data_IF_618859637843
#
_entry.id   IF_618859637843
#
_cell.length_a   1.000
_cell.length_b   1.000
_cell.length_c   1.000
_cell.angle_alpha   90.00
_cell.angle_beta   90.00
_cell.angle_gamma   90.00
#
_symmetry.space_group_name_H-M   'P 1'
#
loop_
_entity.id
_entity.type
_entity.pdbx_description
1 polymer ?
#
# COMPACT_ATOMS: atom_id res chain seq x y z
N UNK A 1 3.45 8.98 -0.27
CA UNK A 1 2.82 9.38 1.45
C UNK A 1 3.67 9.04 2.19
N UNK A 2 4.40 9.47 3.47
CA UNK A 2 5.09 8.90 4.68
C UNK A 2 4.17 8.21 5.56
N UNK A 3 4.76 7.12 5.86
CA UNK A 3 3.46 6.60 7.46
C UNK A 3 4.56 6.56 8.72
N UNK A 4 4.13 7.11 9.73
CA UNK A 4 5.05 7.46 10.80
C UNK A 4 3.97 6.92 12.16
N UNK A 5 4.53 5.66 12.84
CA UNK A 5 4.40 4.97 14.13
C UNK A 5 5.22 4.41 14.52
N UNK A 6 4.87 4.59 15.99
CA UNK A 6 5.48 3.98 17.04
C UNK A 6 7.49 4.68 16.93
N UNK A 7 7.35 5.99 16.53
CA UNK A 7 8.84 6.69 16.81
C UNK A 7 9.44 6.77 15.60
N UNK A 8 8.55 5.97 14.14
CA UNK A 8 9.48 5.50 13.31
C UNK A 8 8.66 6.32 11.71
N UNK A 9 9.07 6.57 10.82
CA UNK A 9 8.64 6.94 9.80
C UNK A 9 8.71 6.00 8.40
N UNK A 10 8.06 5.40 7.77
CA UNK A 10 7.99 4.23 6.66
C UNK A 10 7.89 5.41 5.29
N UNK A 11 8.52 5.07 4.41
CA UNK A 11 8.82 5.82 3.13
C UNK A 11 9.11 5.11 1.42
N UNK A 12 8.66 5.35 1.36
CA UNK A 12 9.14 4.88 -0.45
C UNK A 12 10.04 6.16 -0.53
N UNK A 13 11.48 6.10 -0.76
CA UNK A 13 12.40 7.30 -1.50
C UNK A 13 12.32 7.03 -2.54
N UNK A 14 12.81 8.38 -3.29
CA UNK A 14 12.56 8.72 -4.50
C UNK A 14 13.20 7.77 -5.87
N UNK A 15 14.14 6.78 -5.29
CA UNK A 15 15.00 5.65 -5.84
C UNK A 15 14.14 4.41 -5.61
N UNK A 16 12.53 4.82 -5.56
CA UNK A 16 11.90 3.59 -5.23
C UNK A 16 11.54 2.54 -4.13
N UNK A 17 12.82 2.64 -3.35
CA UNK A 17 13.30 1.41 -2.28
C UNK A 17 12.48 2.01 -0.78
N UNK A 18 12.19 0.96 -0.27
CA UNK A 18 11.21 1.05 0.98
C UNK A 18 12.32 1.43 1.91
N UNK A 19 12.51 2.72 2.72
CA UNK A 19 13.34 2.81 3.88
C UNK A 19 12.97 3.33 5.34
N UNK A 20 13.19 2.76 6.20
CA UNK A 20 12.64 3.41 8.11
C UNK A 20 13.56 3.77 8.35
N UNK A 21 12.84 4.85 8.90
CA UNK A 21 14.19 6.78 9.09
C UNK A 21 13.51 6.66 10.77
N UNK A 22 14.42 7.25 11.62
CA UNK A 22 13.76 8.07 13.26
C UNK A 22 13.40 8.73 12.96
N UNK A 23 12.17 8.95 13.89
CA UNK A 23 10.96 9.98 13.76
C UNK A 23 11.97 11.16 14.23
N UNK A 24 12.79 11.10 15.64
CA UNK A 24 12.95 12.40 16.43
C UNK A 24 14.65 12.77 15.47
N UNK A 25 15.22 12.23 14.67
CA UNK A 25 16.97 12.26 14.55
C UNK A 25 16.39 12.47 12.66
N UNK A 26 15.94 11.66 11.73
CA UNK A 26 15.93 11.47 10.77
C UNK A 26 16.90 10.34 10.63
N UNK A 27 17.85 10.10 10.91
CA UNK A 27 18.56 8.99 10.48
C UNK A 27 17.86 7.34 10.16
N UNK A 28 18.66 7.27 9.30
CA UNK A 28 18.10 5.87 8.55
C UNK A 28 18.35 4.88 9.43
N UNK A 29 17.06 3.99 10.24
CA UNK A 29 17.44 2.67 10.55
C UNK A 29 17.53 1.57 9.91
N UNK A 30 16.96 1.43 8.57
CA UNK A 30 17.15 0.78 7.55
C UNK A 30 16.17 1.04 5.71
N UNK A 31 16.94 0.17 5.07
CA UNK A 31 16.58 0.19 3.97
C UNK A 31 16.98 -1.04 3.32
N UNK A 32 15.71 -1.52 2.22
CA UNK A 32 15.41 -2.49 2.08
C UNK A 32 15.70 -2.57 0.10
N UNK A 33 16.31 -3.16 -0.66
CA UNK A 33 16.16 -3.15 -2.02
C UNK A 33 15.50 -4.15 -2.59
N UNK A 34 15.09 -5.12 -1.98
CA UNK A 34 14.78 -6.44 -2.18
C UNK A 34 13.51 -6.17 -3.43
N UNK A 35 12.36 -5.53 -2.95
CA UNK A 35 11.36 -4.90 -3.59
C UNK A 35 11.34 -3.51 -4.45
N UNK A 36 10.89 -3.20 -5.72
CA UNK A 36 10.51 -1.29 -5.92
C UNK A 36 9.34 -0.86 -5.45
N UNK A 37 8.91 0.06 -5.51
CA UNK A 37 7.84 0.62 -4.95
C UNK A 37 7.04 1.99 -5.86
N UNK A 38 6.58 2.35 -5.74
CA UNK A 38 5.70 4.37 -6.03
C UNK A 38 5.24 4.68 -5.59
N UNK A 39 5.74 4.64 -4.05
CA UNK A 39 5.03 5.49 -3.18
C UNK A 39 3.23 4.90 -2.59
N UNK A 40 3.54 3.93 -2.71
CA UNK A 40 2.01 3.33 -2.56
C UNK A 40 1.36 2.42 -1.22
N UNK A 41 2.12 3.38 -0.31
CA UNK A 41 2.11 3.02 1.36
C UNK A 41 0.69 3.07 2.16
N UNK A 42 0.62 1.93 3.06
CA UNK A 42 -0.41 1.95 3.89
C UNK A 42 -0.11 1.63 5.19
N UNK A 43 -0.98 2.06 6.11
CA UNK A 43 -0.17 1.41 7.43
C UNK A 43 -1.78 0.52 8.38
N UNK A 44 -1.56 -0.09 8.64
CA UNK A 44 -2.62 -0.71 9.64
C UNK A 44 -2.80 0.30 10.82
N UNK A 45 -4.58 -0.10 11.40
CA UNK A 45 -4.96 0.95 12.18
C UNK A 45 -4.26 0.75 13.48
N UNK A 46 -3.57 -0.16 13.48
CA UNK A 46 -2.87 -0.47 14.77
C UNK A 46 -1.27 -0.03 14.87
N UNK A 47 -1.01 0.67 13.59
CA UNK A 47 0.38 0.94 13.64
C UNK A 47 1.64 -0.25 13.46
N UNK A 48 1.31 -1.34 13.50
CA UNK A 48 2.18 -2.81 13.41
C UNK A 48 2.48 -3.33 12.18
N UNK A 49 1.59 -2.83 11.33
CA UNK A 49 2.04 -3.35 9.79
C UNK A 49 2.18 -1.99 8.45
N UNK A 50 3.23 -1.87 7.91
CA UNK A 50 3.08 -0.79 6.86
C UNK A 50 2.93 -1.89 5.90
N UNK A 51 2.41 -1.43 4.88
CA UNK A 51 1.88 -1.81 3.45
C UNK A 51 2.85 -1.09 2.13
N UNK A 52 3.06 -1.61 1.13
CA UNK A 52 3.45 -1.41 -0.09
C UNK A 52 2.99 -1.91 -1.26
N UNK A 53 2.92 -1.48 -2.46
CA UNK A 53 2.74 -2.15 -3.24
C UNK A 53 3.60 -1.76 -4.61
N UNK A 54 4.17 -3.48 -5.17
CA UNK A 54 5.42 -3.41 -5.68
C UNK A 54 5.19 -2.80 -7.06
N UNK A 55 6.65 -2.67 -7.66
CA UNK A 55 6.37 -2.44 -9.49
C UNK A 55 6.38 -3.76 -10.20
N UNK A 56 6.46 -5.05 -9.22
CA UNK A 56 5.72 -6.39 -10.10
C UNK A 56 4.31 -6.30 -9.67
N UNK A 57 3.47 -6.17 -9.31
CA UNK A 57 2.30 -6.00 -8.88
C UNK A 57 1.72 -6.95 -7.60
N UNK A 58 3.16 -6.82 -6.82
CA UNK A 58 2.32 -7.02 -5.52
C UNK A 58 1.81 -6.73 -4.15
N UNK A 59 1.54 -6.98 -3.61
CA UNK A 59 1.19 -6.33 -2.21
C UNK A 59 2.31 -6.73 -1.27
N UNK A 60 3.17 -5.89 -0.31
CA UNK A 60 3.82 -6.33 0.56
C UNK A 60 3.33 -5.81 2.12
N UNK A 61 3.31 -6.82 2.98
CA UNK A 61 3.61 -6.21 4.55
C UNK A 61 4.56 -6.74 5.43
N UNK A 62 5.14 -5.73 5.96
CA UNK A 62 5.96 -5.22 6.96
C UNK A 62 5.95 -5.44 8.35
N UNK A 63 6.43 -5.92 9.22
CA UNK A 63 6.76 -5.58 10.45
C UNK A 63 7.16 -4.03 10.93
N UNK A 64 6.22 -3.58 11.80
CA UNK A 64 6.75 -1.84 11.87
C UNK A 64 7.71 -1.67 13.07
N UNK A 65 7.50 -3.37 14.03
CA UNK A 65 7.91 -3.12 15.38
C UNK A 65 9.53 -3.82 15.25
N UNK A 66 9.96 -4.09 14.36
CA UNK A 66 11.59 -4.96 13.73
C UNK A 66 12.19 -3.81 13.48
N UNK A 67 13.76 -4.07 14.07
CA UNK A 67 15.03 -2.76 13.99
C UNK A 67 15.05 -3.21 12.49
N UNK A 68 14.86 -4.32 11.81
CA UNK A 68 15.41 -4.14 10.34
C UNK A 68 14.20 -4.63 9.75
N UNK A 69 14.33 -4.74 7.76
CA UNK A 69 13.30 -5.40 7.38
C UNK A 69 12.97 -6.20 7.40
N UNK A 70 11.90 -6.43 8.11
CA UNK A 70 11.04 -7.67 8.32
C UNK A 70 9.39 -7.97 7.49
N UNK A 71 9.73 -8.60 6.35
CA UNK A 71 8.69 -9.10 5.44
C UNK A 71 7.53 -10.07 6.17
N UNK A 72 6.43 -9.65 6.58
CA UNK A 72 5.54 -10.47 6.58
C UNK A 72 4.73 -11.46 6.03
N UNK A 73 4.68 -11.32 5.06
CA UNK A 73 3.97 -11.88 3.61
C UNK A 73 4.44 -10.68 2.21
N UNK A 74 3.97 -11.46 1.07
CA UNK A 74 4.10 -10.76 0.46
C UNK A 74 3.19 -11.34 -0.86
N UNK A 75 1.89 -10.71 -1.40
CA UNK A 75 1.13 -11.21 -2.37
C UNK A 75 1.00 -11.03 -3.44
N UNK A 76 1.05 -11.56 -4.27
CA UNK A 76 0.79 -11.42 -6.10
C UNK A 76 -0.48 -11.15 -6.61
N UNK A 77 -0.48 -10.02 -6.91
CA UNK A 77 -2.21 -9.44 -7.29
C UNK A 77 -2.45 -10.04 -9.05
N UNK A 78 -1.35 -10.37 -9.57
CA UNK A 78 -2.00 -10.84 -11.04
C UNK A 78 -1.59 -9.94 -11.94
N UNK A 79 -1.15 -8.66 -11.19
CA UNK A 79 -1.57 -7.64 -12.50
C UNK A 79 -0.26 -7.34 -13.37
N UNK A 80 1.24 -8.15 -12.89
CA UNK A 80 2.26 -8.00 -13.85
C UNK A 80 2.59 -6.37 -13.21
N UNK A 81 3.74 -6.00 -14.12
CA UNK A 81 4.47 -4.75 -14.15
C UNK A 81 3.51 -3.76 -13.69
N UNK A 82 3.95 -3.03 -12.83
CA UNK A 82 2.74 -2.20 -11.70
C UNK A 82 3.64 -0.98 -11.60
N UNK A 83 3.16 0.39 -11.91
CA UNK A 83 3.87 1.52 -11.89
C UNK A 83 2.97 2.97 -11.33
N UNK A 84 1.73 2.43 -11.19
CA UNK A 84 0.45 3.75 -10.60
C UNK A 84 0.87 3.36 -8.82
N UNK A 85 0.86 4.95 -8.26
CA UNK A 85 1.60 5.38 -7.54
C UNK A 85 -0.01 5.79 -6.50
N UNK A 86 -1.28 4.96 -6.66
CA UNK A 86 -2.21 4.75 -5.84
C UNK A 86 -1.51 4.33 -4.44
N UNK A 87 -2.27 4.95 -3.34
CA UNK A 87 -1.96 4.55 -1.96
C UNK A 87 -1.89 3.73 -1.33
N UNK A 88 -2.24 2.93 -0.59
CA UNK A 88 -2.58 1.34 0.23
C UNK A 88 -3.71 2.24 1.18
N UNK A 89 -5.02 1.80 1.56
CA UNK A 89 -5.67 2.28 2.10
C UNK A 89 -6.09 1.12 3.11
N UNK A 90 -6.27 0.90 4.29
CA UNK A 90 -6.56 -0.20 5.55
C UNK A 90 -7.90 0.30 5.79
N UNK A 91 -8.69 -0.81 6.17
CA UNK A 91 -10.38 -0.81 6.61
C UNK A 91 -10.68 -2.02 7.05
N UNK A 92 -10.82 -1.96 8.21
CA UNK A 92 -11.22 -3.07 9.19
C UNK A 92 -10.13 -4.51 8.89
N UNK A 93 -8.84 -4.33 9.01
CA UNK A 93 -7.93 -5.24 8.72
C UNK A 93 -7.77 -5.79 7.11
N UNK A 94 -8.37 -5.20 6.20
CA UNK A 94 -8.20 -5.50 4.70
C UNK A 94 -7.62 -4.06 3.81
N UNK A 95 -7.10 -4.60 3.24
CA UNK A 95 -5.98 -3.16 2.37
C UNK A 95 -6.36 -3.48 1.25
N UNK A 96 -6.85 -2.19 0.50
CA UNK A 96 -7.46 -2.43 -1.01
C UNK A 96 -6.55 -1.20 -1.56
N UNK A 97 -6.38 -1.40 -2.72
CA UNK A 97 -4.83 -1.28 -3.37
C UNK A 97 -6.03 -1.25 -5.02
N UNK A 98 -5.13 -0.15 -5.73
CA UNK A 98 -5.34 0.12 -6.90
C UNK A 98 -4.71 -0.27 -7.89
N UNK A 99 -4.66 -0.37 -9.17
CA UNK A 99 -3.79 -0.61 -10.26
C UNK A 99 -3.75 0.50 -11.27
N UNK A 100 -2.63 0.62 -12.05
CA UNK A 100 -2.70 1.37 -13.78
C UNK A 100 -3.62 0.87 -14.66
N UNK A 101 -4.21 -0.37 -14.29
CA UNK A 101 -4.94 -0.86 -15.41
C UNK A 101 -6.77 -0.67 -14.76
N UNK A 102 -7.04 0.05 -14.32
CA UNK A 102 -7.75 0.12 -13.40
C UNK A 102 -8.73 -0.52 -12.44
N UNK A 103 -7.76 -1.51 -12.01
CA UNK A 103 -7.93 -2.84 -11.27
C UNK A 103 -7.91 -2.07 -9.76
N UNK A 104 -8.56 -3.02 -9.23
CA UNK A 104 -8.79 -2.65 -7.39
C UNK A 104 -8.91 -4.09 -7.04
N UNK A 105 -7.86 -4.22 -5.63
CA UNK A 105 -7.99 -5.43 -5.10
C UNK A 105 -8.15 -5.39 -3.69
N UNK A 106 -8.44 -6.59 -2.67
CA UNK A 106 -8.75 -6.19 -1.43
C UNK A 106 -7.47 -7.83 -1.15
N UNK A 107 -6.79 -7.47 0.06
CA UNK A 107 -6.21 -8.53 0.71
C UNK A 107 -6.56 -8.68 2.25
N UNK A 108 -6.91 -9.67 2.80
CA UNK A 108 -6.62 -9.37 4.19
C UNK A 108 -6.00 -9.57 5.01
N UNK A 109 -5.37 -9.50 6.24
CA UNK A 109 -4.20 -9.39 7.41
C UNK A 109 -3.14 -10.32 7.28
N UNK A 110 -3.70 -11.31 6.77
CA UNK A 110 -2.79 -12.60 6.66
C UNK A 110 -2.31 -12.87 5.32
N UNK A 111 -2.40 -11.76 4.33
CA UNK A 111 -1.81 -11.79 2.96
C UNK A 111 -2.65 -12.42 1.65
N UNK A 112 -4.11 -13.17 2.11
CA UNK A 112 -5.10 -13.60 1.15
C UNK A 112 -5.76 -12.98 0.16
N UNK A 113 -5.28 -13.03 -0.74
CA UNK A 113 -6.25 -12.06 -1.93
C UNK A 113 -7.46 -12.40 -1.78
N UNK A 114 -8.51 -11.52 -1.38
CA UNK A 114 -10.11 -11.63 -1.26
C UNK A 114 -10.51 -11.62 -2.37
N UNK A 115 -10.62 -10.49 -3.12
CA UNK A 115 -10.72 -10.56 -4.27
C UNK A 115 -9.30 -9.58 -5.38
N UNK A 116 -10.06 -9.42 -6.34
CA UNK A 116 -9.83 -8.59 -7.74
C UNK A 116 -10.46 -8.33 -8.83
N UNK A 117 -10.57 -6.98 -9.17
CA UNK A 117 -11.58 -6.98 -10.27
C UNK A 117 -10.97 -6.23 -11.15
N UNK A 118 -11.44 -5.49 -12.31
CA UNK A 118 -11.13 -4.63 -13.63
C UNK A 118 -12.29 -3.42 -13.09
N UNK A 119 -12.49 -2.13 -13.02
CA UNK A 119 -13.13 -0.93 -13.11
C UNK A 119 -13.32 -0.68 -14.22
N UNK A 120 -11.90 -0.30 -14.86
CA UNK A 120 -11.92 0.31 -15.36
C UNK A 120 -10.24 0.52 -16.32
N UNK A 121 -10.18 1.00 -17.41
CA UNK A 121 -8.66 0.93 -18.01
C UNK A 121 -7.50 2.25 -17.57
N UNK A 122 -7.91 3.00 -16.45
CA UNK A 122 -6.74 3.93 -16.35
C UNK A 122 -6.64 3.82 -14.58
N UNK A 123 -5.10 4.44 -14.36
CA UNK A 123 -4.71 4.40 -12.69
C UNK A 123 -5.60 4.78 -12.10
N UNK A 124 -5.71 3.89 -10.79
CA UNK A 124 -6.18 4.49 -9.33
C UNK A 124 -5.47 5.85 -9.24
N UNK A 125 -6.38 6.79 -8.25
CA UNK A 125 -5.76 8.34 -7.81
C UNK A 125 -5.62 7.93 -6.49
N UNK A 126 -6.48 7.81 -5.59
CA UNK A 126 -6.96 7.78 -3.70
C UNK A 126 -7.62 7.16 -3.92
N UNK A 127 -8.08 6.84 -2.28
CA UNK A 127 -8.66 5.97 -1.55
C UNK A 127 -9.44 6.97 -0.44
N UNK A 128 -11.14 7.03 -0.39
CA UNK A 128 -11.52 7.95 1.09
C UNK A 128 -12.60 7.36 1.36
N UNK A 129 -12.77 7.33 2.65
CA UNK A 129 -13.83 6.43 3.65
C UNK A 129 -14.83 7.39 4.16
N UNK A 130 -15.95 6.89 3.52
CA UNK A 130 -17.45 8.42 4.19
C UNK A 130 -18.05 7.84 4.91
N UNK A 131 -18.52 8.69 5.88
CA UNK A 131 -18.88 8.33 7.63
C UNK A 131 -20.16 7.51 7.55
N UNK A 132 -20.53 6.82 6.27
CA UNK A 132 -21.43 5.32 6.56
C UNK A 132 -20.38 4.38 6.45
N UNK A 133 -19.52 4.33 6.53
CA UNK A 133 -18.15 3.18 6.22
C UNK A 133 -17.31 2.56 5.07
N UNK A 134 -18.35 3.51 3.72
CA UNK A 134 -18.14 2.83 2.70
C UNK A 134 -16.49 3.66 2.37
N UNK A 135 -16.29 2.90 0.95
CA UNK A 135 -14.50 3.13 0.75
C UNK A 135 -14.90 3.29 -0.80
N UNK A 136 -14.38 4.61 -1.29
CA UNK A 136 -14.59 5.70 -2.76
C UNK A 136 -13.46 5.25 -2.91
N UNK A 137 -13.08 4.84 -4.30
CA UNK A 137 -11.77 5.52 -5.03
C UNK A 137 -12.35 6.08 -6.19
N UNK A 138 -11.09 6.90 -7.16
CA UNK A 138 -11.49 7.17 -8.22
C UNK A 138 -10.38 6.59 -8.85
N UNK A 139 -10.35 7.03 -10.81
CA UNK A 139 -9.43 6.68 -11.45
C UNK A 139 -9.01 8.09 -12.52
N UNK A 140 -8.37 8.05 -13.25
CA UNK A 140 -7.73 9.11 -13.86
C UNK A 140 -8.64 9.01 -14.95
N UNK A 141 -9.22 8.79 -15.38
CA UNK A 141 -10.18 8.44 -16.56
C UNK A 141 -11.13 9.26 -16.22
N UNK A 142 -11.90 9.95 -14.52
CA UNK A 142 -12.95 10.13 -14.10
C UNK A 142 -14.07 9.12 -13.72
N UNK A 143 -13.78 7.97 -13.21
CA UNK A 143 -14.76 6.92 -13.03
C UNK A 143 -14.82 6.81 -11.56
N UNK A 144 -15.43 6.19 -10.80
CA UNK A 144 -15.70 6.47 -9.84
C UNK A 144 -16.22 4.47 -8.82
N UNK A 145 -15.72 4.36 -7.92
CA UNK A 145 -16.40 3.26 -7.54
C UNK A 145 -16.42 3.30 -6.25
N UNK A 146 -17.73 2.66 -6.13
CA UNK A 146 -17.75 2.85 -4.18
C UNK A 146 -17.75 0.95 -4.05
N UNK A 147 -17.31 0.79 -2.73
CA UNK A 147 -16.93 -0.49 -1.93
C UNK A 147 -17.83 -0.48 -0.47
N UNK A 148 -18.76 -0.89 -0.58
CA UNK A 148 -19.86 -1.30 0.64
C UNK A 148 -19.22 -1.19 1.66
#
# INVERSE_FOLDING_TARGET
VPRIDGGKVFIVAPDRVVTCLDLATGKQLWRDNSRKSRETTGLSGDGRRFYYKTMDGELAAIDTSAERYRELWCTDLGWGYEYNSCPAFVRDGVVYVAGRHGTVAAVGEDGTLLWSVKCCNSGGNDFAQAPDGSLWTTFAEGKVFRIP
#
